data_IF_347160954324
#
_entry.id   IF_347160954324
#
_cell.length_a   1.000
_cell.length_b   1.000
_cell.length_c   1.000
_cell.angle_alpha   90.00
_cell.angle_beta   90.00
_cell.angle_gamma   90.00
#
_symmetry.space_group_name_H-M   'P 1'
#
loop_
_entity.id
_entity.type
_entity.pdbx_description
1 polymer ?
#
# COMPACT_ATOMS: atom_id res chain seq x y z
N UNK A 1 -7.18 28.18 40.62
CA UNK A 1 -6.93 26.72 40.80
C UNK A 1 -6.51 26.38 39.09
N UNK A 2 -5.26 26.19 38.59
CA UNK A 2 -5.26 25.86 37.30
C UNK A 2 -5.69 24.31 36.99
N UNK A 3 -6.47 24.53 36.13
CA UNK A 3 -7.05 23.50 35.82
C UNK A 3 -5.78 22.38 34.65
N UNK A 4 -6.02 21.26 35.40
CA UNK A 4 -5.17 20.51 35.14
C UNK A 4 -5.23 20.21 33.68
N UNK A 5 -4.11 20.41 33.07
CA UNK A 5 -4.34 19.98 31.40
C UNK A 5 -4.50 18.52 31.10
N UNK A 6 -5.84 18.38 30.72
CA UNK A 6 -6.19 16.90 30.13
C UNK A 6 -5.03 16.34 29.26
N UNK A 7 -4.51 15.09 29.30
CA UNK A 7 -3.84 14.33 29.14
C UNK A 7 -3.90 14.32 27.31
N UNK A 8 -3.15 14.82 26.67
CA UNK A 8 -2.89 14.09 25.29
C UNK A 8 -3.59 12.70 25.17
N UNK A 9 -4.52 12.78 24.37
CA UNK A 9 -4.54 11.02 23.46
C UNK A 9 -3.28 10.99 22.86
N UNK A 10 -2.70 9.43 23.16
CA UNK A 10 -2.04 9.05 22.31
C UNK A 10 -2.06 7.69 21.53
N UNK A 11 -2.08 8.24 20.26
CA UNK A 11 -2.74 6.88 18.84
C UNK A 11 -1.75 6.43 18.28
N UNK A 12 -1.39 5.22 18.01
CA UNK A 12 -0.33 4.63 17.29
C UNK A 12 -1.16 4.24 15.93
N UNK A 13 -0.57 4.24 14.52
CA UNK A 13 -0.81 3.75 13.45
C UNK A 13 0.69 2.71 13.05
N UNK A 14 -0.12 1.76 12.69
CA UNK A 14 1.01 0.58 12.21
C UNK A 14 0.77 0.55 11.02
N UNK A 15 1.39 0.55 9.90
CA UNK A 15 1.62 0.43 8.62
C UNK A 15 2.75 -0.33 8.09
N UNK A 16 2.91 -1.14 7.19
CA UNK A 16 4.21 -1.48 6.39
C UNK A 16 4.81 -0.93 5.36
N UNK A 17 4.61 0.77 5.46
CA UNK A 17 5.11 1.98 4.58
C UNK A 17 6.32 2.58 4.80
N UNK A 18 6.99 3.20 3.70
CA UNK A 18 7.69 3.56 3.41
C UNK A 18 9.01 3.54 1.87
N UNK A 19 8.37 2.63 1.37
CA UNK A 19 9.00 2.49 -0.06
C UNK A 19 8.45 3.72 -0.77
N UNK A 20 7.82 4.16 -0.58
CA UNK A 20 6.99 5.32 -1.72
C UNK A 20 5.73 5.32 -2.63
N UNK A 21 4.88 3.91 -2.41
CA UNK A 21 3.78 3.23 -2.91
C UNK A 21 2.84 4.30 -2.79
N UNK A 22 2.55 5.01 -3.72
CA UNK A 22 1.64 6.21 -3.40
C UNK A 22 0.36 5.87 -3.03
N UNK A 23 -0.43 4.47 -3.00
CA UNK A 23 -1.52 4.06 -1.94
C UNK A 23 -1.06 3.87 -0.50
N UNK A 24 0.05 3.31 -0.37
CA UNK A 24 0.28 3.43 0.91
C UNK A 24 0.35 4.60 1.28
N UNK A 25 0.95 5.60 1.19
CA UNK A 25 0.82 6.96 1.54
C UNK A 25 -0.45 7.67 1.41
N UNK A 26 -1.32 7.26 0.45
CA UNK A 26 -2.79 7.44 0.04
C UNK A 26 -3.26 7.14 1.56
N UNK A 27 -3.25 6.13 1.91
CA UNK A 27 -3.82 5.40 3.24
C UNK A 27 -3.45 6.04 4.63
N UNK A 28 -2.12 6.32 4.91
CA UNK A 28 -1.76 6.83 6.18
C UNK A 28 -1.73 8.27 6.24
N UNK A 29 -2.16 9.12 4.62
CA UNK A 29 -2.85 10.20 4.93
C UNK A 29 -4.02 10.61 4.84
N UNK A 30 -4.98 10.18 4.75
CA UNK A 30 -6.51 10.03 5.02
C UNK A 30 -6.55 9.54 6.52
N UNK A 31 -5.71 8.66 7.14
CA UNK A 31 -5.96 7.74 8.16
C UNK A 31 -5.48 8.90 9.21
N UNK A 32 -4.34 9.75 8.86
CA UNK A 32 -3.89 10.86 10.13
C UNK A 32 -4.63 11.87 9.45
N UNK A 33 -4.98 12.18 8.83
CA UNK A 33 -6.12 13.64 8.54
C UNK A 33 -7.44 13.24 9.28
N UNK A 34 -7.70 12.08 9.53
CA UNK A 34 -9.39 11.99 10.03
C UNK A 34 -9.07 11.99 11.26
N UNK A 35 -7.63 11.43 11.68
CA UNK A 35 -7.31 11.22 13.56
C UNK A 35 -7.14 13.20 13.90
N UNK A 36 -7.06 13.79 12.81
CA UNK A 36 -6.30 15.20 13.28
C UNK A 36 -7.81 15.93 13.40
N UNK A 37 -8.19 15.71 12.65
CA UNK A 37 -9.79 16.31 12.27
C UNK A 37 -10.43 16.14 13.80
N UNK A 38 -10.09 14.91 14.28
CA UNK A 38 -10.90 14.70 15.29
C UNK A 38 -10.55 14.86 16.24
N UNK A 39 -9.13 14.81 16.85
CA UNK A 39 -8.72 15.20 17.71
C UNK A 39 -7.28 16.23 17.36
N UNK A 40 -7.74 17.30 17.13
CA UNK A 40 -6.37 18.03 16.29
C UNK A 40 -5.37 18.31 17.62
N UNK A 41 -5.35 17.80 18.84
CA UNK A 41 -4.21 17.80 20.05
C UNK A 41 -3.35 16.36 20.31
N UNK A 42 -4.18 15.45 19.71
CA UNK A 42 -3.51 13.91 19.97
C UNK A 42 -1.95 13.52 19.79
N UNK A 43 -1.60 13.20 20.01
CA UNK A 43 0.27 12.78 19.63
C UNK A 43 -0.06 11.36 19.47
N UNK A 44 0.43 11.67 17.96
CA UNK A 44 -0.10 10.90 16.61
C UNK A 44 1.27 10.29 16.45
N UNK A 45 1.49 8.51 16.52
CA UNK A 45 2.95 7.90 16.22
C UNK A 45 2.42 6.82 14.98
N UNK A 46 3.31 6.92 13.96
CA UNK A 46 3.34 5.76 13.00
C UNK A 46 4.71 4.68 13.57
N UNK A 47 4.08 3.15 13.38
CA UNK A 47 4.50 2.24 13.29
C UNK A 47 5.22 1.52 11.88
N UNK A 48 6.26 1.93 10.93
CA UNK A 48 6.23 1.37 9.52
C UNK A 48 8.19 0.95 9.33
N UNK A 49 7.81 0.50 8.06
CA UNK A 49 9.51 0.02 7.78
C UNK A 49 10.16 1.05 7.59
N UNK A 50 9.81 2.32 7.05
CA UNK A 50 10.58 3.17 6.87
C UNK A 50 10.34 4.27 7.87
N UNK A 51 10.64 4.31 9.16
CA UNK A 51 10.39 5.55 10.09
C UNK A 51 10.41 7.40 9.70
N UNK A 52 11.64 6.99 9.35
CA UNK A 52 12.06 8.67 8.94
C UNK A 52 11.42 8.77 7.52
N UNK A 53 11.10 8.66 6.97
CA UNK A 53 10.12 8.92 5.80
C UNK A 53 8.88 8.97 5.82
N UNK A 54 8.74 7.85 6.40
CA UNK A 54 7.28 8.15 7.36
C UNK A 54 6.54 9.30 8.04
N UNK A 55 8.25 9.91 8.71
CA UNK A 55 7.92 10.96 9.76
C UNK A 55 7.78 12.27 9.16
N UNK A 56 8.33 11.89 7.94
CA UNK A 56 8.51 13.51 6.91
C UNK A 56 7.34 13.97 6.40
N UNK A 57 6.86 12.70 5.88
CA UNK A 57 5.71 12.56 4.75
C UNK A 57 4.78 12.92 5.51
N UNK A 58 4.48 12.55 6.52
CA UNK A 58 2.95 12.80 7.63
C UNK A 58 3.36 13.31 8.81
N UNK A 59 4.35 13.96 8.96
CA UNK A 59 4.63 15.07 9.99
C UNK A 59 3.93 14.54 11.45
N UNK A 60 4.46 13.29 11.75
CA UNK A 60 4.47 12.33 12.98
C UNK A 60 5.71 11.81 13.39
N UNK A 61 5.30 11.00 14.67
CA UNK A 61 6.85 10.56 15.61
C UNK A 61 6.51 9.32 14.08
N UNK A 62 7.71 8.52 14.31
CA UNK A 62 7.59 7.16 13.79
C UNK A 62 8.82 6.21 14.49
N UNK A 63 8.53 5.10 14.62
CA UNK A 63 9.19 4.21 14.84
C UNK A 63 9.19 3.12 14.31
N UNK A 64 9.75 1.53 14.26
CA UNK A 64 10.39 0.58 13.32
C UNK A 64 8.84 -0.14 14.44
N UNK A 65 7.82 -1.02 12.90
CA UNK A 65 6.70 -2.04 12.88
C UNK A 65 7.53 -2.87 13.81
N UNK A 66 8.35 -3.67 13.58
CA UNK A 66 9.22 -4.30 14.67
C UNK A 66 11.07 -4.04 14.43
N UNK A 67 11.51 -5.09 15.12
CA UNK A 67 12.87 -5.27 14.80
C UNK A 67 13.42 -6.02 13.58
N UNK A 68 12.70 -7.13 13.41
CA UNK A 68 12.93 -8.55 13.02
C UNK A 68 13.05 -7.91 11.39
N UNK A 69 11.78 -7.32 11.20
CA UNK A 69 11.78 -6.76 9.23
C UNK A 69 12.87 -5.90 9.17
N UNK A 70 13.71 -5.40 9.90
CA UNK A 70 14.67 -4.09 9.54
C UNK A 70 15.84 -4.66 8.81
N UNK A 71 16.19 -6.29 8.99
CA UNK A 71 17.48 -7.09 8.00
C UNK A 71 17.11 -7.09 6.25
N UNK A 72 15.76 -6.95 6.44
CA UNK A 72 15.64 -7.24 4.92
C UNK A 72 15.70 -5.94 3.73
N UNK A 73 15.34 -5.14 4.56
CA UNK A 73 15.54 -3.65 3.63
C UNK A 73 16.55 -2.67 4.18
N UNK A 74 17.63 -2.67 5.15
CA UNK A 74 18.43 -1.22 5.73
C UNK A 74 19.81 -1.10 4.82
N UNK A 75 19.69 -0.45 4.41
CA UNK A 75 21.41 0.29 4.65
C UNK A 75 22.18 0.10 5.37
N UNK A 76 23.20 -0.41 5.76
CA UNK A 76 24.55 -0.63 6.96
C UNK A 76 24.20 0.96 8.16
N UNK A 77 24.10 0.72 8.71
CA UNK A 77 23.75 1.40 9.91
C UNK A 77 25.25 1.71 10.46
N UNK A 78 25.59 3.14 10.98
CA UNK A 78 26.92 4.16 11.53
C UNK A 78 26.98 3.37 12.64
N UNK A 79 25.62 3.01 13.54
CA UNK A 79 25.58 2.50 14.79
C UNK A 79 24.97 0.82 14.89
N UNK A 80 25.89 -0.08 14.61
CA UNK A 80 25.28 -1.33 14.76
C UNK A 80 25.85 -1.94 16.58
N UNK A 81 25.02 -2.01 17.30
CA UNK A 81 25.30 -2.82 18.13
C UNK A 81 26.93 -3.98 18.42
N UNK A 82 27.77 -3.92 19.39
CA UNK A 82 28.74 -4.48 19.28
C UNK A 82 28.60 -5.76 19.04
N UNK A 83 27.82 -6.58 19.32
CA UNK A 83 27.36 -8.15 19.46
C UNK A 83 27.05 -7.98 17.76
N UNK A 84 26.56 -7.84 17.00
CA UNK A 84 26.09 -7.80 15.78
C UNK A 84 26.92 -7.22 15.10
N UNK A 85 27.93 -6.69 14.94
CA UNK A 85 29.28 -6.50 14.60
C UNK A 85 30.16 -7.28 15.02
N UNK A 86 30.25 -8.05 15.62
CA UNK A 86 30.90 -9.17 15.72
C UNK A 86 30.61 -10.54 15.36
N UNK A 87 29.02 -10.73 15.53
CA UNK A 87 28.77 -11.42 14.36
C UNK A 87 28.72 -11.41 13.22
N UNK A 88 28.81 -10.24 12.47
CA UNK A 88 29.25 -10.18 11.00
C UNK A 88 30.67 -10.31 11.07
N UNK A 89 31.00 -10.00 11.73
CA UNK A 89 32.68 -10.15 11.52
C UNK A 89 33.24 -11.55 11.29
N UNK A 90 32.50 -12.42 12.32
CA UNK A 90 32.81 -14.11 12.30
C UNK A 90 32.50 -14.59 10.67
N UNK A 91 31.49 -14.05 10.49
CA UNK A 91 30.61 -14.11 8.72
C UNK A 91 31.43 -13.72 8.15
N UNK A 92 32.01 -12.48 7.92
CA UNK A 92 32.72 -12.15 7.05
C UNK A 92 34.23 -12.88 6.99
N UNK A 93 34.62 -13.37 7.89
CA UNK A 93 36.01 -14.30 8.22
C UNK A 93 35.77 -15.62 7.52
N UNK A 94 34.83 -16.28 7.95
CA UNK A 94 34.78 -17.55 7.25
C UNK A 94 33.44 -17.77 6.08
N UNK A 95 33.12 -16.99 4.72
CA UNK A 95 32.60 -16.54 4.03
C UNK A 95 33.75 -17.52 3.15
N UNK A 96 35.00 -17.81 3.01
CA UNK A 96 35.76 -18.48 2.18
C UNK A 96 35.44 -19.77 2.28
N UNK A 97 35.03 -20.68 2.90
CA UNK A 97 34.26 -21.81 3.76
C UNK A 97 33.30 -22.02 3.41
N UNK A 98 32.32 -23.05 2.47
CA UNK A 98 30.68 -22.58 1.76
C UNK A 98 30.12 -23.14 2.90
N UNK A 99 30.30 -23.93 3.88
CA UNK A 99 29.63 -24.83 5.07
C UNK A 99 29.35 -24.01 6.25
N UNK A 100 30.70 -23.09 6.22
CA UNK A 100 31.21 -22.52 7.99
C UNK A 100 30.64 -21.41 7.27
N UNK A 101 30.73 -20.78 6.15
CA UNK A 101 29.84 -19.44 5.40
C UNK A 101 28.57 -19.11 5.66
N UNK A 102 27.90 -20.25 5.47
CA UNK A 102 27.00 -20.29 5.40
C UNK A 102 26.04 -20.29 7.26
N UNK A 103 26.60 -21.35 8.10
CA UNK A 103 26.35 -21.11 9.02
C UNK A 103 26.47 -19.83 9.61
N UNK A 104 27.41 -19.27 9.71
CA UNK A 104 27.82 -18.27 10.24
C UNK A 104 27.07 -16.80 9.81
N UNK A 105 26.63 -16.88 8.34
CA UNK A 105 25.39 -15.99 8.02
C UNK A 105 24.77 -16.22 8.46
N UNK A 106 23.79 -17.48 8.82
CA UNK A 106 22.53 -17.98 9.26
C UNK A 106 22.68 -17.05 11.03
N UNK A 107 24.13 -17.48 11.53
CA UNK A 107 24.08 -17.25 12.92
C UNK A 107 24.31 -15.63 13.00
N UNK A 108 24.67 -14.68 12.24
CA UNK A 108 24.92 -13.58 12.64
C UNK A 108 23.34 -12.56 11.78
N UNK A 109 22.75 -13.16 11.21
CA UNK A 109 21.11 -12.94 11.08
C UNK A 109 20.69 -13.03 12.38
N UNK A 110 20.33 -14.46 12.67
CA UNK A 110 19.65 -14.66 13.93
C UNK A 110 19.90 -13.90 14.99
N UNK A 111 21.32 -13.66 15.48
CA UNK A 111 21.43 -12.54 16.03
C UNK A 111 21.10 -11.41 16.54
N UNK A 112 21.18 -11.17 14.79
CA UNK A 112 20.88 -8.99 14.56
C UNK A 112 19.61 -9.10 14.84
N UNK A 113 18.67 -10.13 14.03
CA UNK A 113 17.52 -10.24 14.34
C UNK A 113 16.89 -10.49 15.96
N UNK A 114 17.88 -11.00 16.75
CA UNK A 114 16.89 -10.87 18.50
C UNK A 114 17.47 -10.04 19.14
N UNK A 115 18.95 -9.16 18.78
CA UNK A 115 19.28 -7.84 19.45
C UNK A 115 17.98 -6.60 18.98
N UNK A 116 17.78 -6.54 18.08
CA UNK A 116 16.83 -5.62 17.50
C UNK A 116 15.83 -5.66 17.66
N UNK A 117 15.30 -6.67 17.76
CA UNK A 117 13.74 -7.38 18.06
C UNK A 117 13.51 -6.96 19.22
N UNK A 118 14.75 -7.47 20.62
CA UNK A 118 14.70 -7.26 21.92
C UNK A 118 14.53 -5.44 22.11
N UNK A 119 15.49 -4.78 21.45
CA UNK A 119 15.46 -2.95 21.35
C UNK A 119 14.15 -2.74 21.05
N UNK A 120 13.68 -3.13 19.93
CA UNK A 120 12.20 -2.88 19.31
C UNK A 120 10.94 -3.46 20.20
N UNK A 121 10.60 -4.49 20.62
CA UNK A 121 10.20 -4.66 21.69
C UNK A 121 10.02 -3.77 23.45
N UNK A 122 11.43 -3.96 23.63
CA UNK A 122 11.44 -2.45 25.04
C UNK A 122 11.13 -1.52 24.63
N UNK A 123 11.18 -0.73 23.74
CA UNK A 123 10.44 0.44 23.00
C UNK A 123 9.23 0.63 23.11
N UNK A 124 8.26 -0.40 22.27
CA UNK A 124 6.76 -0.33 21.95
C UNK A 124 6.44 -0.37 23.15
N UNK A 125 6.86 -1.27 24.37
CA UNK A 125 6.44 -2.09 25.66
C UNK A 125 6.14 -0.81 26.23
N UNK A 126 7.38 0.39 26.05
CA UNK A 126 7.20 1.53 26.98
C UNK A 126 6.33 2.50 26.30
N UNK A 127 6.13 2.47 25.01
CA UNK A 127 5.05 3.45 24.26
C UNK A 127 3.81 3.04 24.71
N UNK A 128 3.47 1.34 24.05
CA UNK A 128 2.04 1.37 25.00
C UNK A 128 1.40 0.80 26.24
N UNK A 129 2.02 1.34 27.04
CA UNK A 129 1.78 1.66 28.65
C UNK A 129 1.23 2.96 28.77
N UNK A 130 1.33 3.69 27.88
CA UNK A 130 0.96 5.09 27.41
C UNK A 130 0.01 5.32 26.63
N UNK A 131 -0.69 4.82 25.73
CA UNK A 131 -1.61 4.80 24.34
C UNK A 131 -2.50 4.40 24.96
N UNK A 132 -3.16 5.34 24.24
CA UNK A 132 -4.96 4.94 24.29
C UNK A 132 -5.50 4.03 23.02
N UNK A 133 -4.92 4.35 22.20
CA UNK A 133 -5.46 3.49 20.88
C UNK A 133 -4.12 2.83 20.10
N UNK A 134 -4.42 1.75 19.06
CA UNK A 134 -3.49 1.09 18.29
C UNK A 134 -4.34 1.03 17.00
N UNK A 135 -3.84 1.06 15.89
CA UNK A 135 -4.75 1.42 14.98
C UNK A 135 -3.87 0.31 13.72
N UNK A 136 -4.50 -0.81 12.88
CA UNK A 136 -3.82 -1.01 12.01
C UNK A 136 -4.29 -0.36 10.62
N UNK A 137 -3.88 0.32 9.71
CA UNK A 137 -4.79 1.13 8.63
C UNK A 137 -4.07 0.64 7.52
N UNK A 138 -5.55 -0.03 7.03
CA UNK A 138 -5.56 -0.51 5.75
C UNK A 138 -4.74 -1.17 4.81
N UNK A 139 -5.21 -1.10 3.85
CA UNK A 139 -3.64 -1.57 2.81
C UNK A 139 -3.94 -3.57 2.81
N UNK A 140 -2.87 -4.04 2.30
CA UNK A 140 -2.89 -5.45 2.80
C UNK A 140 -2.08 -6.02 3.59
N UNK A 141 -2.06 -5.75 4.97
CA UNK A 141 -1.84 -6.06 6.02
C UNK A 141 -2.23 -7.50 6.46
N UNK A 142 -3.26 -8.18 6.19
CA UNK A 142 -3.10 -9.69 6.19
C UNK A 142 -2.22 -10.45 5.31
N UNK A 143 -1.52 -10.24 4.96
CA UNK A 143 -0.46 -10.84 4.29
C UNK A 143 0.48 -11.16 4.59
N UNK A 144 1.11 -12.61 4.15
CA UNK A 144 2.47 -13.35 4.29
C UNK A 144 3.20 -12.67 3.71
N UNK A 145 3.15 -12.38 2.58
CA UNK A 145 3.76 -12.14 1.12
C UNK A 145 5.24 -10.88 1.49
N UNK A 146 4.26 -10.16 2.85
CA UNK A 146 5.07 -9.58 3.42
C UNK A 146 6.09 -9.66 4.38
N UNK A 147 7.25 -10.24 3.98
CA UNK A 147 8.55 -10.66 5.21
C UNK A 147 8.22 -12.16 5.50
N UNK A 148 7.36 -12.76 4.84
CA UNK A 148 7.00 -14.26 5.49
C UNK A 148 5.95 -14.23 7.14
N UNK A 149 6.53 -15.03 7.54
CA UNK A 149 6.20 -15.58 8.75
C UNK A 149 6.08 -14.19 10.16
N UNK A 150 7.78 -13.93 9.62
CA UNK A 150 8.46 -13.05 11.01
C UNK A 150 8.39 -11.32 10.40
N UNK A 151 7.64 -11.62 9.05
CA UNK A 151 7.50 -10.29 8.44
C UNK A 151 5.96 -9.84 9.35
N UNK A 152 4.88 -9.47 8.10
CA UNK A 152 3.73 -8.91 8.75
C UNK A 152 2.79 -9.66 9.55
N UNK A 153 2.77 -11.02 9.34
CA UNK A 153 1.61 -12.03 10.63
C UNK A 153 2.33 -11.32 11.85
N UNK A 154 3.56 -11.87 11.99
CA UNK A 154 4.48 -11.68 13.54
C UNK A 154 4.13 -9.97 13.67
N UNK A 155 4.54 -9.15 13.32
CA UNK A 155 4.58 -7.56 13.38
C UNK A 155 2.90 -7.86 14.45
N UNK A 156 1.89 -7.94 13.09
CA UNK A 156 0.40 -8.12 13.72
C UNK A 156 0.18 -8.80 15.35
N UNK A 157 0.23 -9.36 15.27
CA UNK A 157 0.61 -10.77 16.15
C UNK A 157 1.28 -10.34 17.47
N UNK A 158 2.02 -9.34 17.48
CA UNK A 158 2.97 -8.82 18.40
C UNK A 158 2.25 -7.71 19.16
N UNK A 159 1.78 -6.90 17.88
CA UNK A 159 1.36 -5.48 18.62
C UNK A 159 0.10 -5.57 19.57
N UNK A 160 -0.89 -6.99 18.72
CA UNK A 160 -1.69 -7.28 19.70
C UNK A 160 -1.68 -7.93 20.95
N UNK A 161 -0.44 -8.54 20.81
CA UNK A 161 -0.30 -9.45 22.18
C UNK A 161 0.31 -7.99 23.29
N UNK A 162 0.86 -6.86 23.02
CA UNK A 162 1.23 -5.61 23.77
C UNK A 162 0.42 -4.82 24.09
N UNK A 163 -0.88 -4.54 23.15
CA UNK A 163 -2.14 -4.07 23.27
C UNK A 163 -2.97 -4.80 24.28
N UNK A 164 -3.25 -6.17 24.57
CA UNK A 164 -3.82 -6.82 25.34
C UNK A 164 -3.25 -6.90 26.38
N UNK A 165 -1.90 -6.79 26.78
CA UNK A 165 -1.26 -6.89 28.38
C UNK A 165 -1.42 -5.66 28.55
N UNK A 166 -1.36 -4.22 27.95
CA UNK A 166 -1.64 -2.98 28.42
C UNK A 166 -2.55 -2.25 28.24
N UNK A 167 -4.11 -3.62 28.15
CA UNK A 167 -5.51 -2.97 28.22
C UNK A 167 -5.57 -1.87 27.23
N UNK A 168 -4.69 -1.69 26.30
CA UNK A 168 -4.94 -0.64 25.01
C UNK A 168 -6.17 -1.31 23.91
N UNK A 169 -6.87 -0.53 23.60
CA UNK A 169 -7.77 -0.84 22.27
C UNK A 169 -7.08 -0.76 21.05
N UNK A 170 -7.37 -2.17 20.45
CA UNK A 170 -6.25 -2.53 19.03
C UNK A 170 -7.39 -2.55 18.22
N UNK A 171 -7.11 -1.81 16.97
CA UNK A 171 -8.17 -1.93 16.05
C UNK A 171 -7.50 -2.01 14.30
N UNK A 172 -8.91 -3.19 13.26
CA UNK A 172 -8.25 -2.84 12.22
C UNK A 172 -9.27 -1.62 11.59
N UNK A 173 -8.56 -1.45 10.61
CA UNK A 173 -9.51 -0.50 9.79
C UNK A 173 -9.30 -0.61 8.34
N UNK A 174 -10.29 -1.06 7.68
CA UNK A 174 -10.34 -1.34 6.25
C UNK A 174 -9.13 -2.17 5.66
N UNK A 175 -8.66 -3.49 6.05
CA UNK A 175 -7.68 -4.41 6.21
C UNK A 175 -7.92 -5.29 4.97
N UNK A 176 -6.91 -5.13 3.62
CA UNK A 176 -7.17 -6.50 2.84
C UNK A 176 -6.08 -7.66 3.38
N UNK A 177 -6.92 -8.89 2.48
CA UNK A 177 -6.04 -9.90 3.07
C UNK A 177 -5.63 -10.59 1.53
N UNK A 178 -4.59 -10.74 1.70
CA UNK A 178 -3.49 -11.84 0.39
C UNK A 178 -3.02 -12.61 0.63
N UNK A 179 -2.04 -13.06 0.65
CA UNK A 179 -1.65 -14.70 1.43
C UNK A 179 -1.52 -14.88 2.58
N UNK A 180 -2.72 -15.98 2.71
CA UNK A 180 -2.30 -16.64 3.79
C UNK A 180 -1.35 -17.06 4.58
N UNK A 181 -0.43 -18.03 4.24
CA UNK A 181 1.21 -17.65 3.81
C UNK A 181 1.02 -18.91 4.71
N UNK A 182 1.87 -20.41 5.64
CA UNK A 182 2.04 -21.33 6.74
C UNK A 182 0.98 -21.18 7.77
N UNK A 183 1.14 -21.99 8.41
CA UNK A 183 0.23 -22.46 9.49
C UNK A 183 0.37 -21.37 10.37
N UNK A 184 1.66 -21.20 11.16
CA UNK A 184 2.31 -20.19 12.15
C UNK A 184 1.59 -18.66 11.83
N UNK A 185 1.77 -18.14 10.01
CA UNK A 185 1.42 -16.92 9.75
C UNK A 185 0.06 -16.77 10.30
N UNK A 186 -0.83 -18.23 10.08
CA UNK A 186 -2.01 -17.67 10.24
C UNK A 186 -2.61 -17.71 11.21
N UNK A 187 -1.71 -18.70 12.40
CA UNK A 187 -1.94 -18.10 13.81
C UNK A 187 -1.68 -16.63 14.05
N UNK A 188 -0.65 -16.03 13.89
CA UNK A 188 -0.37 -14.65 14.19
C UNK A 188 -1.45 -14.18 13.60
N UNK A 189 -1.99 -14.13 12.37
CA UNK A 189 -3.43 -13.22 12.19
C UNK A 189 -4.47 -13.44 13.12
N UNK A 190 -4.45 -14.67 13.06
CA UNK A 190 -5.94 -15.21 13.74
C UNK A 190 -5.78 -14.33 15.27
N UNK A 191 -4.45 -14.56 15.58
CA UNK A 191 -4.13 -14.28 16.83
C UNK A 191 -4.72 -12.83 17.21
N UNK A 192 -3.82 -11.76 16.38
CA UNK A 192 -4.37 -10.38 16.08
C UNK A 192 -5.93 -9.85 15.94
N UNK A 193 -6.20 -10.84 15.01
CA UNK A 193 -7.66 -10.34 14.68
C UNK A 193 -8.81 -10.50 16.17
N UNK A 194 -8.66 -12.13 16.18
CA UNK A 194 -9.41 -12.39 17.54
C UNK A 194 -9.24 -11.66 19.30
N UNK A 195 -7.84 -10.59 19.50
CA UNK A 195 -8.04 -9.68 20.10
C UNK A 195 -7.99 -8.38 20.01
N UNK A 196 -7.94 -7.92 18.50
CA UNK A 196 -8.74 -6.50 18.16
C UNK A 196 -9.76 -6.32 18.64
N UNK A 197 -10.12 -4.75 19.06
CA UNK A 197 -11.82 -4.46 19.86
C UNK A 197 -12.64 -3.90 18.41
N UNK A 198 -11.96 -3.79 17.30
CA UNK A 198 -13.13 -4.20 16.21
C UNK A 198 -11.81 -4.13 15.05
N UNK A 199 -12.56 -4.82 13.74
CA UNK A 199 -11.99 -4.79 12.78
C UNK A 199 -12.68 -4.86 11.36
N UNK A 200 -12.44 -4.36 10.58
CA UNK A 200 -13.07 -4.49 8.69
C UNK A 200 -11.82 -4.44 7.77
N UNK A 201 -12.48 -4.93 6.97
CA UNK A 201 -11.95 -5.34 5.88
C UNK A 201 -12.53 -4.68 4.82
N UNK A 202 -11.23 -4.50 3.53
CA UNK A 202 -11.85 -3.87 2.27
C UNK A 202 -12.85 -4.29 1.17
N UNK A 203 -12.90 -5.19 1.22
CA UNK A 203 -13.19 -5.79 0.15
C UNK A 203 -14.23 -7.00 0.41
N UNK A 204 -15.29 -7.91 0.05
CA UNK A 204 -15.74 -9.10 0.24
C UNK A 204 -14.89 -10.30 0.44
N UNK A 205 -14.16 -10.22 -0.83
CA UNK A 205 -12.98 -11.27 -0.92
C UNK A 205 -11.54 -11.30 0.14
N UNK A 206 -11.65 -10.21 0.70
CA UNK A 206 -10.82 -10.23 2.12
C UNK A 206 -11.41 -10.63 3.25
N UNK A 207 -13.15 -10.64 3.39
CA UNK A 207 -14.09 -11.19 4.08
C UNK A 207 -13.81 -12.61 4.16
N UNK A 208 -14.13 -12.99 2.64
CA UNK A 208 -14.05 -14.91 2.95
C UNK A 208 -13.01 -15.40 3.39
N UNK A 209 -11.14 -14.89 3.14
CA UNK A 209 -10.67 -14.90 2.81
C UNK A 209 -10.47 -15.20 4.52
N UNK A 210 -10.44 -13.92 4.93
CA UNK A 210 -10.66 -13.73 6.56
C UNK A 210 -11.26 -15.00 7.51
N UNK A 211 -12.41 -15.14 6.76
CA UNK A 211 -13.11 -16.17 7.65
C UNK A 211 -12.63 -17.62 7.39
N UNK A 212 -11.52 -18.13 6.80
CA UNK A 212 -10.57 -19.03 6.48
C UNK A 212 -9.80 -19.72 7.61
N UNK A 213 -9.23 -18.38 8.74
CA UNK A 213 -8.68 -18.37 9.14
C UNK A 213 -9.01 -18.57 10.59
N UNK A 214 -10.63 -18.89 11.19
CA UNK A 214 -11.21 -19.46 11.77
C UNK A 214 -11.64 -18.40 12.88
N UNK A 215 -11.07 -16.87 12.52
CA UNK A 215 -11.67 -15.73 13.27
C UNK A 215 -12.94 -15.41 13.63
N UNK A 216 -13.55 -16.09 14.63
CA UNK A 216 -15.25 -16.31 15.07
C UNK A 216 -15.39 -14.81 15.08
N UNK A 217 -16.03 -13.88 13.84
CA UNK A 217 -16.12 -12.62 14.49
C UNK A 217 -17.03 -12.09 13.41
N UNK A 218 -17.76 -10.65 13.72
CA UNK A 218 -18.19 -10.50 12.83
C UNK A 218 -17.62 -9.12 12.26
N UNK A 219 -17.16 -9.24 10.82
CA UNK A 219 -16.52 -8.13 10.32
C UNK A 219 -17.24 -7.43 9.42
N UNK A 220 -17.00 -6.03 9.08
CA UNK A 220 -17.97 -5.14 8.30
C UNK A 220 -16.72 -4.93 7.07
N UNK A 221 -17.52 -4.98 6.10
CA UNK A 221 -16.99 -4.42 4.83
C UNK A 221 -17.08 -2.97 4.88
N UNK A 222 -15.78 -2.26 5.02
CA UNK A 222 -15.55 -0.96 4.59
C UNK A 222 -15.10 -0.52 3.82
N UNK A 223 -14.56 0.41 2.73
CA UNK A 223 -13.96 0.69 1.40
C UNK A 223 -12.51 1.10 1.68
N UNK A 224 -11.75 0.69 0.64
CA UNK A 224 -9.58 1.51 0.97
C UNK A 224 -10.41 3.10 1.72
N UNK A 225 -9.13 2.93 2.83
CA UNK A 225 -8.95 4.11 3.67
C UNK A 225 -8.63 5.20 2.23
N UNK A 226 -8.06 4.86 1.15
CA UNK A 226 -7.63 6.26 0.38
C UNK A 226 -8.70 6.73 -0.12
N UNK A 227 -10.16 6.05 0.26
CA UNK A 227 -10.83 7.15 -0.56
C UNK A 227 -11.77 8.13 0.13
N UNK A 228 -11.11 8.05 1.50
CA UNK A 228 -11.59 9.26 2.28
C UNK A 228 -10.47 10.31 1.86
N UNK A 229 -9.72 10.44 1.01
CA UNK A 229 -8.98 11.69 0.48
C UNK A 229 -9.57 12.34 -0.40
N UNK A 230 -9.31 13.64 0.20
CA UNK A 230 -9.84 15.14 -0.69
C UNK A 230 -9.03 15.12 -1.93
N UNK A 231 -10.04 15.45 -2.88
CA UNK A 231 -9.50 15.68 -3.96
C UNK A 231 -10.38 16.99 -4.54
N UNK A 232 -10.06 17.36 -5.83
CA UNK A 232 -10.70 18.56 -6.76
C UNK A 232 -11.16 18.31 -7.63
N UNK A 233 -11.90 18.73 -8.13
CA UNK A 233 -12.82 18.52 -9.86
C UNK A 233 -11.71 18.28 -10.79
N UNK A 234 -12.04 17.32 -11.57
CA UNK A 234 -11.38 16.94 -12.75
C UNK A 234 -11.20 18.54 -13.55
N UNK A 235 -9.90 18.45 -14.16
CA UNK A 235 -9.86 19.78 -15.07
C UNK A 235 -10.90 19.61 -16.62
N UNK A 236 -11.75 20.36 -17.46
CA UNK A 236 -12.08 20.03 -17.83
C UNK A 236 -11.01 20.11 -19.58
N UNK A 237 -11.70 19.12 -20.60
CA UNK A 237 -10.87 18.77 -21.96
C UNK A 237 -10.65 19.81 -22.25
N UNK A 238 -9.23 20.80 -23.10
CA UNK A 238 -9.17 21.66 -23.26
C UNK A 238 -8.94 21.87 -25.43
N UNK A 239 -8.18 20.99 -24.97
CA UNK A 239 -7.92 20.47 -26.70
C UNK A 239 -8.64 19.57 -27.51
N UNK A 240 -8.76 19.11 -28.79
CA UNK A 240 -8.65 17.60 -28.93
C UNK A 240 -7.39 16.80 -29.03
N UNK A 241 -8.42 15.64 -29.34
CA UNK A 241 -7.71 14.62 -28.70
C UNK A 241 -7.38 14.22 -26.76
N UNK A 242 -7.11 13.07 -26.98
CA UNK A 242 -7.47 12.62 -25.01
C UNK A 242 -6.08 12.89 -24.51
N UNK A 243 -6.18 13.25 -23.08
CA UNK A 243 -4.71 12.89 -22.33
C UNK A 243 -5.18 11.75 -21.59
N UNK A 244 -4.41 10.68 -22.03
CA UNK A 244 -4.22 9.68 -21.44
C UNK A 244 -3.16 8.90 -20.54
N UNK A 245 -3.63 8.85 -19.12
CA UNK A 245 -2.28 8.40 -18.70
C UNK A 245 -1.79 6.85 -18.23
N UNK A 246 -0.58 6.47 -19.15
CA UNK A 246 -0.33 5.18 -18.76
C UNK A 246 0.40 4.09 -17.29
N UNK A 247 0.80 3.72 -16.74
CA UNK A 247 1.85 2.86 -15.85
C UNK A 247 2.06 1.70 -16.07
N UNK A 248 2.71 1.35 -16.91
CA UNK A 248 3.35 -0.43 -17.11
C UNK A 248 4.41 -0.23 -15.79
N UNK A 249 4.00 -1.52 -15.41
CA UNK A 249 4.46 -2.27 -14.61
C UNK A 249 5.62 -3.38 -15.01
N UNK A 250 6.57 -3.88 -13.44
CA UNK A 250 7.43 -4.93 -13.84
C UNK A 250 7.16 -6.71 -14.17
N UNK A 251 5.97 -6.79 -14.52
CA UNK A 251 4.97 -7.67 -14.84
C UNK A 251 5.88 -8.66 -15.14
N UNK A 252 6.27 -9.81 -14.82
CA UNK A 252 6.97 -10.85 -15.34
C UNK A 252 8.79 -10.41 -15.48
N UNK A 253 8.83 -9.52 -14.89
CA UNK A 253 10.43 -9.21 -15.08
C UNK A 253 11.77 -9.63 -14.17
N UNK A 254 12.87 -10.25 -14.72
CA UNK A 254 13.42 -10.85 -14.50
C UNK A 254 14.59 -9.65 -13.15
N UNK A 255 13.95 -10.84 -11.80
CA UNK A 255 14.75 -10.22 -10.29
C UNK A 255 13.91 -9.15 -9.58
N UNK A 256 12.47 -8.91 -10.64
CA UNK A 256 11.45 -8.08 -10.64
C UNK A 256 10.16 -8.65 -9.84
N UNK A 257 10.39 -10.20 -10.40
CA UNK A 257 9.10 -10.68 -10.00
C UNK A 257 9.01 -12.00 -9.74
N UNK A 258 8.30 -12.67 -9.20
CA UNK A 258 8.14 -13.46 -8.59
C UNK A 258 7.91 -15.06 -9.77
N UNK A 259 7.32 -14.90 -10.17
CA UNK A 259 7.14 -15.71 -11.45
C UNK A 259 8.18 -15.20 -12.96
N UNK A 260 9.09 -14.73 -12.55
CA UNK A 260 9.84 -14.04 -14.00
C UNK A 260 10.11 -14.79 -15.55
N UNK A 261 9.97 -13.87 -16.12
CA UNK A 261 9.97 -14.63 -17.65
C UNK A 261 10.36 -13.20 -18.33
N UNK A 262 11.65 -13.71 -18.52
CA UNK A 262 12.27 -12.17 -19.30
C UNK A 262 11.81 -12.26 -21.11
N UNK A 263 11.51 -13.46 -21.82
CA UNK A 263 10.74 -13.17 -23.23
C UNK A 263 9.53 -12.16 -22.87
N UNK A 264 8.56 -13.01 -22.49
CA UNK A 264 6.91 -12.22 -22.20
C UNK A 264 7.25 -11.15 -21.40
N UNK A 265 7.82 -10.56 -20.52
CA UNK A 265 8.81 -9.17 -20.13
C UNK A 265 8.89 -8.59 -21.13
N UNK A 266 10.02 -8.43 -22.47
CA UNK A 266 10.36 -7.96 -23.30
C UNK A 266 9.30 -8.37 -24.33
N UNK A 267 7.77 -8.86 -24.32
CA UNK A 267 6.51 -8.60 -25.19
C UNK A 267 6.11 -7.34 -24.67
N UNK A 268 5.85 -7.77 -23.17
CA UNK A 268 4.90 -7.11 -22.78
C UNK A 268 5.34 -4.96 -22.92
N UNK A 269 6.13 -5.11 -22.91
CA UNK A 269 7.12 -3.79 -23.36
C UNK A 269 7.07 -3.39 -24.84
N UNK A 270 7.36 -4.35 -25.74
CA UNK A 270 7.06 -3.91 -26.77
C UNK A 270 5.29 -3.60 -26.93
N UNK A 271 4.65 -4.15 -26.65
CA UNK A 271 3.07 -3.65 -26.66
C UNK A 271 2.85 -2.89 -26.21
N UNK A 272 2.81 -1.82 -24.78
CA UNK A 272 3.53 -0.96 -24.27
C UNK A 272 3.86 0.27 -25.03
N UNK A 273 4.58 -0.07 -25.63
CA UNK A 273 5.40 1.34 -26.34
C UNK A 273 4.50 0.70 -28.47
N UNK A 274 4.01 0.55 -28.62
CA UNK A 274 2.99 -0.27 -29.76
C UNK A 274 1.55 0.64 -29.25
N UNK A 275 0.92 0.59 -28.14
CA UNK A 275 0.16 0.81 -27.64
C UNK A 275 0.07 2.80 -27.49
N UNK A 276 1.39 3.02 -26.75
CA UNK A 276 1.14 4.96 -26.98
C UNK A 276 1.83 4.95 -28.67
N UNK A 277 2.20 4.11 -29.29
CA UNK A 277 2.56 4.34 -30.94
C UNK A 277 1.24 5.36 -31.29
N UNK A 278 0.04 3.75 -31.36
CA UNK A 278 -0.90 4.13 -31.98
C UNK A 278 -1.90 5.03 -31.45
N UNK A 279 -1.76 5.37 -30.01
CA UNK A 279 -2.77 5.82 -29.74
C UNK A 279 -2.27 7.81 -29.83
N UNK A 280 -0.51 7.73 -29.88
CA UNK A 280 -0.26 9.19 -30.58
C UNK A 280 -0.49 9.52 -32.13
N UNK A 281 -0.52 8.17 -32.66
CA UNK A 281 -0.91 9.02 -34.37
C UNK A 281 -2.41 8.99 -34.28
N UNK A 282 -3.30 8.87 -33.62
CA UNK A 282 -4.68 9.24 -33.40
C UNK A 282 -5.21 10.35 -32.88
N UNK A 283 -3.76 11.16 -32.43
CA UNK A 283 -3.56 12.09 -31.50
C UNK A 283 -3.47 12.86 -30.30
N UNK A 284 -3.68 11.41 -29.58
CA UNK A 284 -3.75 11.64 -28.42
C UNK A 284 -2.54 11.99 -27.89
N UNK A 285 -2.16 12.16 -26.58
CA UNK A 285 -1.02 12.91 -25.35
C UNK A 285 -0.98 11.62 -24.61
N UNK A 286 0.15 10.98 -24.50
CA UNK A 286 0.03 9.66 -23.12
C UNK A 286 1.50 10.71 -22.26
N UNK A 287 0.81 10.20 -21.10
CA UNK A 287 1.82 10.46 -19.86
C UNK A 287 1.74 9.58 -19.03
N UNK A 288 3.25 9.36 -18.80
CA UNK A 288 3.41 7.95 -18.22
C UNK A 288 3.66 8.53 -16.76
N UNK A 289 3.24 7.45 -15.78
CA UNK A 289 3.70 7.68 -14.14
C UNK A 289 3.70 6.38 -13.48
N UNK A 290 3.98 6.36 -12.40
CA UNK A 290 4.16 5.53 -11.40
C UNK A 290 3.09 5.85 -10.43
N UNK A 291 2.39 4.56 -9.59
CA UNK A 291 1.99 4.72 -8.31
C UNK A 291 2.89 3.80 -7.38
N UNK A 292 3.34 2.90 -7.97
CA UNK A 292 4.49 2.45 -7.18
C UNK A 292 6.06 2.60 -7.93
N UNK A 293 7.11 2.88 -7.22
CA UNK A 293 8.41 3.90 -7.65
C UNK A 293 8.96 2.01 -8.32
N UNK A 294 8.84 0.99 -7.71
CA UNK A 294 9.51 -0.36 -7.88
C UNK A 294 9.13 -0.18 -9.48
N UNK A 295 8.22 -0.06 -10.08
CA UNK A 295 7.50 0.23 -11.83
C UNK A 295 8.16 1.21 -12.64
N UNK A 296 9.19 1.95 -12.29
CA UNK A 296 9.85 2.68 -13.12
C UNK A 296 10.54 2.68 -13.54
N UNK A 297 11.26 0.80 -13.58
CA UNK A 297 12.20 0.40 -14.85
C UNK A 297 11.31 0.06 -15.82
N UNK A 298 10.07 -0.25 -15.52
CA UNK A 298 9.17 -1.02 -16.74
C UNK A 298 8.88 0.20 -17.76
N UNK A 299 8.44 1.45 -16.52
CA UNK A 299 8.51 2.84 -17.57
C UNK A 299 9.38 3.04 -18.41
N UNK A 300 10.56 3.08 -17.81
CA UNK A 300 11.86 3.00 -18.65
C UNK A 300 12.27 2.48 -19.95
N UNK A 301 11.83 1.12 -19.80
CA UNK A 301 12.01 0.05 -20.90
C UNK A 301 11.18 0.53 -21.70
N UNK A 302 9.79 0.53 -21.59
CA UNK A 302 8.73 1.18 -22.60
C UNK A 302 9.10 2.70 -23.15
N UNK A 303 9.81 3.51 -22.49
CA UNK A 303 10.40 4.74 -23.36
C UNK A 303 11.27 4.36 -23.90
N UNK A 304 12.29 3.52 -23.53
CA UNK A 304 13.69 3.32 -24.48
C UNK A 304 12.77 2.77 -26.18
N UNK A 305 11.58 2.06 -25.87
CA UNK A 305 11.43 1.48 -27.31
C UNK A 305 10.41 2.39 -28.49
N UNK A 306 10.24 3.37 -27.97
CA UNK A 306 9.49 4.68 -28.38
C UNK A 306 10.27 5.57 -29.25
N UNK A 307 9.63 5.76 -30.33
CA UNK A 307 10.53 6.39 -31.15
C UNK A 307 11.09 7.71 -30.84
N UNK A 308 12.00 8.31 -31.31
CA UNK A 308 12.70 9.64 -30.79
C UNK A 308 12.01 11.19 -30.21
N UNK A 309 10.91 11.06 -31.57
CA UNK A 309 9.89 12.33 -31.54
C UNK A 309 9.04 11.65 -30.13
N UNK A 310 8.39 10.61 -29.74
CA UNK A 310 7.26 10.18 -28.79
C UNK A 310 8.00 10.17 -27.38
N UNK A 311 9.54 9.41 -27.47
CA UNK A 311 10.30 9.75 -26.37
C UNK A 311 10.47 11.10 -25.23
N UNK A 312 10.47 12.12 -26.62
CA UNK A 312 10.72 13.52 -25.84
C UNK A 312 9.15 13.86 -26.16
N UNK A 313 8.26 13.92 -25.97
CA UNK A 313 6.55 14.18 -25.69
C UNK A 313 6.12 13.49 -24.64
N UNK A 314 6.40 12.32 -24.69
CA UNK A 314 5.53 11.71 -23.64
C UNK A 314 7.00 10.94 -22.22
N UNK A 315 6.61 12.61 -21.52
CA UNK A 315 7.33 12.55 -20.30
C UNK A 315 6.66 11.96 -19.02
N UNK A 316 7.88 11.47 -18.10
CA UNK A 316 7.05 10.57 -17.09
C UNK A 316 6.65 11.71 -15.72
N UNK A 317 5.79 11.17 -15.43
CA UNK A 317 5.18 12.46 -14.00
C UNK A 317 5.91 12.01 -12.83
N UNK A 318 6.26 12.41 -12.89
CA UNK A 318 6.92 12.51 -11.40
C UNK A 318 6.44 12.91 -10.11
N UNK A 319 5.09 12.47 -10.01
CA UNK A 319 4.42 12.32 -8.41
C UNK A 319 5.10 11.71 -7.05
N UNK A 320 5.70 11.85 -5.89
CA UNK A 320 6.26 12.19 -5.37
C UNK A 320 5.48 11.65 -4.17
N UNK A 321 4.40 12.33 -3.91
CA UNK A 321 2.98 12.21 -3.04
C UNK A 321 2.06 11.68 -3.59
N UNK A 322 1.16 11.58 -2.68
CA UNK A 322 -0.59 10.93 -3.20
C UNK A 322 -1.09 12.29 -3.48
N UNK A 323 -1.42 12.95 -2.82
CA UNK A 323 -1.64 14.88 -3.50
C UNK A 323 -1.19 15.09 -5.19
N UNK A 324 -0.19 14.76 -5.07
CA UNK A 324 1.21 15.27 -7.02
C UNK A 324 0.06 14.11 -7.85
N UNK A 325 0.31 12.76 -7.07
CA UNK A 325 -0.39 12.02 -8.36
C UNK A 325 -1.79 12.49 -8.66
N UNK A 326 -2.90 12.54 -7.32
CA UNK A 326 -4.44 13.19 -7.36
C UNK A 326 -4.62 13.74 -8.53
N UNK A 327 -3.85 15.35 -8.39
CA UNK A 327 -3.37 16.61 -9.34
C UNK A 327 -2.84 16.00 -10.53
N UNK A 328 -2.24 15.17 -10.59
CA UNK A 328 -1.71 14.93 -12.26
C UNK A 328 -3.19 13.90 -12.74
N UNK A 329 -3.68 13.23 -11.95
CA UNK A 329 -4.78 12.61 -12.96
C UNK A 329 -5.87 13.53 -13.50
N UNK A 330 -6.26 14.55 -12.33
CA UNK A 330 -7.05 16.09 -12.30
C UNK A 330 -7.08 16.25 -14.31
N UNK A 331 -5.70 16.55 -15.11
CA UNK A 331 -5.99 16.49 -16.60
C UNK A 331 -5.56 15.51 -17.48
N UNK A 332 -5.82 14.55 -16.87
CA UNK A 332 -5.93 13.10 -17.84
C UNK A 332 -7.53 13.00 -17.99
N UNK A 333 -7.94 12.44 -19.35
CA UNK A 333 -9.12 12.06 -19.76
C UNK A 333 -9.30 10.08 -19.32
N UNK A 334 -8.85 9.54 -19.46
CA UNK A 334 -8.26 8.42 -19.24
C UNK A 334 -6.96 7.80 -18.64
N UNK A 335 -6.99 7.05 -17.69
CA UNK A 335 -6.16 6.09 -16.82
C UNK A 335 -6.11 5.24 -17.65
N UNK A 336 -4.91 4.50 -17.79
CA UNK A 336 -4.71 2.34 -18.17
C UNK A 336 -3.36 2.45 -17.08
N UNK A 337 -4.50 1.31 -16.11
CA UNK A 337 -2.96 1.10 -15.22
C UNK A 337 -3.63 -0.19 -14.06
N UNK A 338 -2.41 -0.98 -13.88
CA UNK A 338 -2.60 -2.62 -13.62
C UNK A 338 -2.46 -2.41 -12.21
N UNK A 339 -2.18 -1.83 -11.46
CA UNK A 339 -1.65 -1.51 -10.23
C UNK A 339 -2.78 -1.16 -9.37
N UNK A 340 -3.38 -1.85 -8.30
CA UNK A 340 -5.06 -1.51 -7.45
C UNK A 340 -5.07 0.12 -7.13
N UNK A 341 -3.73 0.21 -6.65
CA UNK A 341 -3.72 2.23 -6.02
C UNK A 341 -3.59 3.06 -7.62
N UNK A 342 -2.84 2.31 -8.59
CA UNK A 342 -2.95 3.54 -9.66
C UNK A 342 -4.84 3.72 -10.00
N UNK A 343 -5.64 2.24 -10.00
CA UNK A 343 -6.87 2.32 -10.59
C UNK A 343 -7.66 2.67 -9.20
N UNK A 344 -7.22 2.98 -8.19
CA UNK A 344 -8.18 3.40 -6.88
C UNK A 344 -8.22 4.70 -6.97
N UNK A 345 -6.89 5.53 -6.78
CA UNK A 345 -6.53 6.81 -7.25
C UNK A 345 -7.39 7.63 -8.04
N UNK A 346 -7.38 6.65 -9.28
CA UNK A 346 -8.07 7.20 -10.22
C UNK A 346 -9.70 7.77 -10.50
N UNK A 347 -10.11 6.47 -9.78
CA UNK A 347 -11.70 6.51 -9.06
C UNK A 347 -11.79 7.51 -8.08
N UNK A 348 -10.59 8.13 -7.00
CA UNK A 348 -11.08 9.12 -6.00
C UNK A 348 -11.08 10.01 -6.85
N UNK A 349 -9.94 10.61 -8.17
CA UNK A 349 -9.85 11.52 -8.63
C UNK A 349 -11.15 12.10 -10.30
N UNK A 350 -12.05 10.95 -9.94
CA UNK A 350 -13.25 10.98 -10.63
C UNK A 350 -13.13 10.66 -12.17
N UNK A 351 -11.69 10.29 -12.71
CA UNK A 351 -11.18 9.66 -13.84
C UNK A 351 -11.67 8.16 -14.32
N UNK A 352 -12.03 8.31 -15.75
CA UNK A 352 -12.07 7.34 -16.25
C UNK A 352 -11.28 6.10 -16.04
N UNK A 353 -10.97 5.04 -16.02
CA UNK A 353 -10.19 4.12 -16.23
C UNK A 353 -10.16 2.98 -16.77
N UNK A 354 -9.23 2.17 -17.14
CA UNK A 354 -9.31 1.48 -18.18
C UNK A 354 -8.30 0.78 -17.13
N UNK A 355 -8.46 -0.85 -16.43
CA UNK A 355 -7.84 -1.68 -15.11
C UNK A 355 -7.44 -2.45 -16.11
N UNK A 356 -6.03 -3.24 -16.15
CA UNK A 356 -5.30 -4.31 -16.62
C UNK A 356 -4.81 -4.88 -15.51
N UNK A 357 -6.17 -6.18 -14.85
CA UNK A 357 -6.02 -6.79 -13.62
C UNK A 357 -5.07 -7.64 -13.53
N UNK A 358 -3.79 -8.08 -12.86
CA UNK A 358 -3.31 -9.05 -12.80
C UNK A 358 -3.53 -9.79 -11.03
N UNK A 359 -4.36 -8.89 -10.39
CA UNK A 359 -4.98 -9.85 -9.11
C UNK A 359 -6.26 -9.31 -9.07
N UNK A 360 -6.82 -10.52 -7.97
CA UNK A 360 -8.66 -10.19 -7.78
C UNK A 360 -8.66 -8.87 -7.29
N UNK A 361 -8.03 -8.24 -6.46
CA UNK A 361 -7.92 -6.69 -5.95
C UNK A 361 -8.79 -6.02 -6.77
N UNK A 362 -7.65 -5.20 -8.06
CA UNK A 362 -8.63 -4.56 -8.97
C UNK A 362 -9.56 -5.59 -9.31
N UNK A 363 -9.80 -6.32 -10.16
CA UNK A 363 -11.31 -6.56 -10.81
C UNK A 363 -12.30 -6.22 -9.67
N UNK A 364 -12.24 -6.86 -8.05
CA UNK A 364 -13.09 -6.27 -7.03
C UNK A 364 -13.48 -5.05 -7.19
N UNK A 365 -12.83 -3.95 -7.27
CA UNK A 365 -12.74 -2.54 -6.88
C UNK A 365 -13.86 -1.91 -7.97
N UNK A 366 -12.78 -2.71 -9.31
CA UNK A 366 -13.58 -2.24 -10.93
C UNK A 366 -15.20 -2.75 -10.76
N UNK A 367 -15.05 -3.93 -10.14
CA UNK A 367 -16.74 -4.53 -10.20
C UNK A 367 -17.85 -3.53 -9.28
N UNK A 368 -16.86 -3.35 -7.72
CA UNK A 368 -18.13 -2.85 -7.26
C UNK A 368 -18.21 -1.20 -7.36
N UNK A 369 -17.12 -0.68 -8.35
CA UNK A 369 -17.70 0.63 -9.37
C UNK A 369 -18.92 0.91 -10.06
N UNK A 370 -19.03 -0.64 -10.81
CA UNK A 370 -20.10 -0.85 -11.49
C UNK A 370 -19.78 -0.29 -13.07
N UNK A 371 -18.12 -1.07 -13.31
CA UNK A 371 -17.19 -0.61 -14.46
C UNK A 371 -16.62 -1.75 -14.70
N UNK A 372 -17.07 -2.91 -14.61
CA UNK A 372 -16.34 -4.10 -14.91
C UNK A 372 -16.04 -4.31 -16.15
N UNK A 373 -16.97 -4.00 -17.55
CA UNK A 373 -16.55 -3.71 -18.77
C UNK A 373 -15.07 -3.27 -19.28
N UNK A 374 -14.87 -1.90 -18.26
CA UNK A 374 -12.93 -1.54 -18.50
C UNK A 374 -12.07 -2.18 -17.39
N UNK A 375 -12.59 -3.38 -17.19
CA UNK A 375 -11.31 -4.22 -16.43
C UNK A 375 -11.30 -5.78 -17.22
N UNK A 376 -9.84 -5.89 -17.90
CA UNK A 376 -9.38 -7.13 -18.31
C UNK A 376 -8.52 -7.46 -18.00
N UNK A 377 -7.83 -8.84 -17.63
CA UNK A 377 -7.12 -9.73 -17.32
C UNK A 377 -5.56 -9.45 -17.75
N UNK A 378 -4.24 -8.80 -17.35
CA UNK A 378 -3.50 -8.36 -17.58
C UNK A 378 -2.71 -9.55 -18.55
N UNK A 379 -2.62 -9.93 -19.22
CA UNK A 379 -2.00 -10.60 -20.37
C UNK A 379 -1.49 -10.19 -21.70
N UNK A 380 -0.54 -10.90 -22.43
CA UNK A 380 0.05 -10.23 -23.61
C UNK A 380 -1.64 -10.11 -24.62
N UNK A 381 -2.29 -10.94 -24.45
CA UNK A 381 -3.68 -11.04 -25.30
C UNK A 381 -4.52 -9.96 -25.53
N UNK A 382 -4.82 -9.53 -24.22
CA UNK A 382 -5.09 -8.48 -23.40
C UNK A 382 -4.48 -7.22 -24.21
N UNK A 383 -3.06 -7.02 -23.97
CA UNK A 383 -2.35 -6.04 -23.95
C UNK A 383 -2.65 -5.40 -25.64
N UNK A 384 -2.72 -6.80 -26.45
CA UNK A 384 -2.85 -6.65 -28.18
C UNK A 384 -4.26 -5.49 -28.06
N UNK A 385 -5.55 -5.95 -27.27
CA UNK A 385 -6.79 -5.28 -27.56
C UNK A 385 -7.12 -4.22 -26.98
N UNK A 386 -6.13 -3.89 -26.16
CA UNK A 386 -6.06 -2.47 -25.18
C UNK A 386 -6.43 -1.11 -25.79
N UNK A 387 -6.05 -1.16 -27.09
CA UNK A 387 -6.41 0.25 -27.99
C UNK A 387 -7.54 0.37 -28.40
N UNK A 388 -8.48 -0.91 -28.50
CA UNK A 388 -9.87 -1.09 -29.35
C UNK A 388 -10.87 -0.72 -27.46
N UNK A 389 -10.39 -1.33 -26.54
CA UNK A 389 -10.71 -1.16 -25.10
C UNK A 389 -11.37 0.71 -24.92
N UNK A 390 -9.56 0.97 -25.57
CA UNK A 390 -10.36 2.62 -24.85
C UNK A 390 -10.72 3.20 -25.72
N UNK A 391 -11.02 2.64 -27.40
CA UNK A 391 -12.01 3.51 -28.46
C UNK A 391 -13.48 2.61 -27.78
N UNK A 392 -13.51 1.74 -27.03
CA UNK A 392 -14.76 1.83 -26.92
C UNK A 392 -15.02 2.33 -25.15
N UNK A 393 -14.46 3.02 -25.03
CA UNK A 393 -14.45 4.11 -23.64
C UNK A 393 -14.45 5.25 -24.20
N UNK A 394 -14.13 5.71 -25.07
CA UNK A 394 -14.54 7.33 -25.50
C UNK A 394 -15.51 7.44 -25.17
N UNK A 395 -16.80 6.53 -25.99
CA UNK A 395 -18.29 7.06 -26.60
C UNK A 395 -19.06 7.06 -24.75
N UNK A 396 -18.51 6.74 -23.73
CA UNK A 396 -18.47 5.99 -22.51
C UNK A 396 -18.29 6.90 -21.46
N UNK A 397 -17.30 8.29 -21.56
CA UNK A 397 -16.44 8.93 -20.55
C UNK A 397 -17.12 9.28 -19.60
N UNK A 398 -18.16 10.08 -19.96
CA UNK A 398 -18.94 11.02 -19.26
C UNK A 398 -19.49 10.18 -18.41
N UNK A 399 -20.27 8.75 -18.62
CA UNK A 399 -21.04 7.90 -18.03
C UNK A 399 -20.07 7.08 -16.87
N UNK A 400 -18.77 6.68 -17.53
CA UNK A 400 -17.93 6.03 -16.63
C UNK A 400 -17.67 6.84 -15.52
N UNK A 401 -17.58 8.48 -16.01
CA UNK A 401 -16.65 9.14 -14.92
C UNK A 401 -17.69 9.62 -13.72
N UNK A 402 -19.10 9.59 -13.95
CA UNK A 402 -19.83 9.78 -12.91
C UNK A 402 -20.60 8.60 -12.05
N UNK A 403 -20.30 7.67 -13.02
CA UNK A 403 -20.45 6.27 -11.65
C UNK A 403 -19.17 6.21 -10.77
N UNK A 404 -17.72 6.73 -11.05
CA UNK A 404 -16.72 6.08 -10.50
C UNK A 404 -16.91 7.83 -9.21
N UNK A 405 -17.80 8.54 -9.88
CA UNK A 405 -18.17 9.81 -8.30
C UNK A 405 -18.88 9.38 -8.05
N UNK A 406 -19.95 8.64 -8.31
CA UNK A 406 -20.71 8.32 -7.43
C UNK A 406 -20.40 7.16 -6.21
N UNK A 407 -19.37 6.12 -6.81
CA UNK A 407 -18.91 4.93 -5.82
C UNK A 407 -17.96 5.94 -5.30
N UNK A 408 -17.27 6.59 -5.49
CA UNK A 408 -16.07 7.07 -4.70
C UNK A 408 -16.59 8.16 -3.60
N UNK A 409 -18.19 8.87 -3.74
CA UNK A 409 -18.75 9.48 -2.78
C UNK A 409 -18.97 8.36 -1.81
N UNK A 410 -19.74 7.38 -2.27
CA UNK A 410 -20.41 6.44 -1.30
C UNK A 410 -18.97 5.19 -0.63
N UNK A 411 -18.11 5.01 -0.87
CA UNK A 411 -16.85 4.49 -0.61
C UNK A 411 -16.06 5.57 0.20
N UNK A 412 -16.54 6.99 0.41
CA UNK A 412 -15.75 8.13 1.19
C UNK A 412 -16.78 8.13 2.46
N UNK A 413 -18.12 8.05 1.90
CA UNK A 413 -19.42 8.09 3.05
C UNK A 413 -19.11 7.03 4.35
N UNK A 414 -18.78 5.77 3.59
CA UNK A 414 -18.34 4.25 4.27
C UNK A 414 -17.55 4.37 5.04
N UNK A 415 -15.95 4.69 5.01
CA UNK A 415 -14.83 5.17 5.51
C UNK A 415 -14.95 6.51 6.62
N UNK A 416 -16.08 7.56 6.36
CA UNK A 416 -15.97 8.53 7.45
C UNK A 416 -17.03 7.82 8.50
N UNK A 417 -17.90 6.97 8.08
CA UNK A 417 -18.74 6.33 9.48
C UNK A 417 -17.72 5.44 10.30
N UNK A 418 -17.24 4.33 9.15
CA UNK A 418 -16.29 3.94 10.02
C UNK A 418 -15.32 5.01 11.13
N UNK A 419 -14.76 5.89 10.90
CA UNK A 419 -13.85 6.73 11.64
C UNK A 419 -14.91 7.17 12.65
N UNK A 420 -16.03 7.06 12.48
CA UNK A 420 -17.22 7.74 13.51
C UNK A 420 -17.08 6.74 14.75
N UNK A 421 -17.18 5.58 14.63
CA UNK A 421 -16.57 4.56 15.36
C UNK A 421 -15.07 4.45 16.59
N UNK A 422 -14.47 5.48 16.03
CA UNK A 422 -12.95 4.91 16.73
C UNK A 422 -12.79 5.57 18.19
N UNK A 423 -14.14 6.90 18.25
CA UNK A 423 -14.56 7.30 19.62
C UNK A 423 -15.02 6.14 20.67
N UNK A 424 -16.03 5.43 20.37
CA UNK A 424 -16.48 4.47 21.12
C UNK A 424 -15.23 3.40 21.31
N UNK A 425 -14.14 3.01 20.88
CA UNK A 425 -13.12 1.93 20.72
C UNK A 425 -12.15 2.76 22.45
N UNK A 426 -12.19 4.03 22.64
CA UNK A 426 -11.43 4.47 23.71
C UNK A 426 -12.60 4.46 24.88
N UNK A 427 -13.56 4.69 24.83
CA UNK A 427 -14.40 4.02 26.53
C UNK A 427 -14.18 2.82 26.35
N UNK A 428 -14.06 1.87 25.84
CA UNK A 428 -13.75 0.49 26.51
C UNK A 428 -12.52 0.46 27.16
N UNK A 429 -11.70 1.40 27.54
CA UNK A 429 -10.90 1.31 28.43
C UNK A 429 -11.31 1.89 30.18
N UNK A 430 -12.12 2.86 30.01
CA UNK A 430 -12.19 2.94 31.32
C UNK A 430 -12.98 2.66 31.96
N UNK A 431 -14.01 1.82 31.59
CA UNK A 431 -14.76 1.14 31.89
C UNK A 431 -14.66 -0.40 32.47
#
# INVERSE_FOLDING_TARGET
MPRARARKLRIGVLYPSGWGNLGDEAILQSTFAALRERWPDADLWAFTLHPARTAANHRVVADTLTGITRPMFLTPRVDEPFVVRVARGVERRTRRVPLLGRLSAVGAELTSAAVFETASLGRARKWIQRADLVLVAGGGQLDSAWGGTWGQPYALARWAWLAKQAKVPFAFLSVGFGKAGDSLSQRFMRYAIRHSAYCSVRDEGSLQLTATLGAQRHLNVVPDLAFALATKPPLAARRPGLDIGVSPMVFLKPGGWPDENAAEYDRFVGLWASLIERRAAKGDRIHLFVSDPGDMDAVRDVQKRLSAKLRAACLIAEAETADALLEFYRGLDVVVSSRLHGVLLAIVAGRPVLALAHERKVRAVMSDAGVSSFCAELSTSTMEITDAMIDDLVPQLDTCARRLRDYAASARAAVRSQNELIPGLLRRRHD
#
